data_IF_608650188400
#
_entry.id   IF_608650188400
#
_cell.length_a   1.000
_cell.length_b   1.000
_cell.length_c   1.000
_cell.angle_alpha   90.00
_cell.angle_beta   90.00
_cell.angle_gamma   90.00
#
_symmetry.space_group_name_H-M   'P 1'
#
loop_
_entity.id
_entity.type
_entity.pdbx_description
1 polymer ?
#
# COMPACT_ATOMS: atom_id res chain seq x y z
N UNK A 1 2.49 -26.99 2.73
CA UNK A 1 1.55 -26.12 2.46
C UNK A 1 0.93 -24.85 3.69
N UNK A 2 1.94 -24.85 4.71
CA UNK A 2 1.79 -23.78 5.71
C UNK A 2 2.57 -22.85 5.47
N UNK A 3 3.51 -22.70 5.13
CA UNK A 3 4.52 -21.87 5.77
C UNK A 3 4.67 -20.72 4.45
N UNK A 4 3.92 -21.13 3.27
CA UNK A 4 3.88 -20.00 2.28
C UNK A 4 2.58 -19.03 2.45
N UNK A 5 1.81 -19.88 2.96
CA UNK A 5 0.65 -18.92 3.52
C UNK A 5 0.96 -17.71 4.60
N UNK A 6 1.76 -18.37 5.36
CA UNK A 6 2.59 -17.44 6.62
C UNK A 6 3.65 -16.55 5.86
N UNK A 7 4.39 -17.03 4.88
CA UNK A 7 5.19 -16.03 4.51
C UNK A 7 4.82 -14.41 3.51
N UNK A 8 3.44 -15.57 3.04
CA UNK A 8 2.70 -14.35 2.00
C UNK A 8 2.06 -13.37 3.04
N UNK A 9 1.13 -13.74 4.32
CA UNK A 9 0.88 -12.95 5.15
C UNK A 9 1.64 -11.87 5.85
N UNK A 10 3.34 -12.66 6.46
CA UNK A 10 3.89 -11.49 7.15
C UNK A 10 4.65 -10.75 6.19
N UNK A 11 4.43 -11.04 4.83
CA UNK A 11 5.26 -10.11 4.30
C UNK A 11 4.20 -8.96 3.86
N UNK A 12 3.18 -9.04 3.49
CA UNK A 12 1.64 -8.15 3.32
C UNK A 12 1.04 -7.65 3.46
N UNK A 13 0.48 -8.40 4.71
CA UNK A 13 -0.48 -8.26 5.54
C UNK A 13 0.12 -7.76 7.04
N UNK A 14 0.91 -8.13 7.66
CA UNK A 14 2.05 -7.98 9.05
C UNK A 14 2.82 -7.04 9.01
N UNK A 15 3.69 -6.68 7.42
CA UNK A 15 4.49 -5.37 7.34
C UNK A 15 3.39 -3.76 7.41
N UNK A 16 3.45 -3.67 8.09
CA UNK A 16 2.97 -1.99 8.26
C UNK A 16 3.75 -1.26 7.30
N UNK A 17 4.69 -1.68 6.99
CA UNK A 17 5.54 -0.65 5.89
C UNK A 17 4.94 -0.21 4.76
N UNK A 18 4.11 -0.95 4.21
CA UNK A 18 3.45 -0.29 3.05
C UNK A 18 2.08 0.26 3.40
N UNK A 19 1.59 0.59 4.57
CA UNK A 19 0.88 1.53 4.94
C UNK A 19 1.22 2.71 5.66
N UNK A 20 2.87 2.35 5.73
CA UNK A 20 3.43 3.58 6.70
C UNK A 20 4.25 4.67 5.48
N UNK A 21 4.75 3.76 4.35
CA UNK A 21 6.23 4.31 3.15
C UNK A 21 4.89 5.15 2.37
N UNK A 22 4.02 4.85 2.18
CA UNK A 22 3.62 5.63 0.82
C UNK A 22 2.04 6.51 1.70
N UNK A 23 1.86 5.94 3.11
CA UNK A 23 0.36 6.11 3.35
C UNK A 23 0.26 7.58 4.05
N UNK A 24 1.28 7.99 5.28
CA UNK A 24 0.85 8.45 6.25
C UNK A 24 0.19 9.70 5.76
N UNK A 25 1.62 10.84 5.22
CA UNK A 25 0.41 12.69 5.05
C UNK A 25 -0.09 12.15 3.51
N UNK A 26 -0.12 11.37 2.92
CA UNK A 26 -1.45 11.21 1.85
C UNK A 26 -2.65 10.68 2.45
N UNK A 27 -2.74 10.29 3.21
CA UNK A 27 -4.02 8.82 3.98
C UNK A 27 -4.51 10.57 4.68
N UNK A 28 -3.93 11.01 5.54
CA UNK A 28 -4.28 12.25 6.04
C UNK A 28 -5.23 13.24 5.41
N UNK A 29 -4.25 13.96 4.04
CA UNK A 29 -5.19 14.05 2.95
C UNK A 29 -6.13 14.16 2.45
N UNK A 30 -6.31 13.00 1.68
CA UNK A 30 -7.32 12.21 1.28
C UNK A 30 -8.51 11.64 1.77
N UNK A 31 -8.04 11.59 3.16
CA UNK A 31 -9.24 10.59 3.92
C UNK A 31 -10.80 10.86 3.71
N UNK A 32 -11.19 12.44 3.31
CA UNK A 32 -12.67 13.12 3.21
C UNK A 32 -12.90 12.62 2.08
N UNK A 33 -12.23 12.05 0.71
CA UNK A 33 -13.03 11.73 -0.14
C UNK A 33 -12.41 10.18 -1.07
N UNK A 34 -13.32 9.48 -0.93
CA UNK A 34 -13.20 8.30 -1.61
C UNK A 34 -12.64 8.26 -2.87
N UNK A 35 -13.64 9.33 -3.76
CA UNK A 35 -13.06 9.06 -5.32
C UNK A 35 -11.33 9.98 -5.47
N UNK A 36 -10.79 10.66 -5.03
CA UNK A 36 -9.54 10.86 -4.78
C UNK A 36 -8.72 10.35 -3.90
N UNK A 37 -9.10 9.11 -3.10
CA UNK A 37 -7.92 8.21 -2.42
C UNK A 37 -8.12 7.06 -3.46
N UNK A 38 -9.06 6.98 -4.52
CA UNK A 38 -8.78 5.72 -5.55
C UNK A 38 -7.62 6.21 -6.57
N UNK A 39 -7.65 7.29 -7.00
CA UNK A 39 -6.90 7.87 -8.02
C UNK A 39 -5.34 8.13 -7.34
N UNK A 40 -5.59 8.22 -5.97
CA UNK A 40 -3.89 8.34 -5.50
C UNK A 40 -3.34 7.04 -5.21
N UNK A 41 -4.26 5.86 -5.01
CA UNK A 41 -3.33 4.75 -4.94
C UNK A 41 -3.63 4.00 -6.05
N UNK A 42 -3.99 4.55 -7.48
CA UNK A 42 -3.33 3.83 -8.75
C UNK A 42 -2.21 4.48 -9.37
N UNK A 43 -2.05 6.05 -8.89
CA UNK A 43 -0.82 6.36 -9.29
C UNK A 43 0.37 6.08 -8.40
N UNK A 44 0.07 5.75 -7.09
CA UNK A 44 1.70 5.29 -5.95
C UNK A 44 1.75 3.94 -6.58
N UNK A 45 0.86 3.11 -6.83
CA UNK A 45 1.23 1.54 -7.38
C UNK A 45 1.62 1.28 -8.53
N UNK A 46 1.27 2.67 -9.29
CA UNK A 46 2.28 2.51 -10.89
C UNK A 46 3.25 3.34 -10.67
N UNK A 47 4.07 3.87 -9.79
CA UNK A 47 5.21 4.52 -9.60
C UNK A 47 6.21 3.85 -8.55
N UNK A 48 5.17 3.17 -7.68
CA UNK A 48 5.92 1.78 -6.66
C UNK A 48 6.22 0.57 -7.89
N UNK A 49 5.91 -0.24 -8.68
CA UNK A 49 5.93 -0.44 -9.72
C UNK A 49 7.38 -0.89 -10.38
N UNK A 50 7.81 0.92 -11.17
CA UNK A 50 8.62 1.51 -11.83
C UNK A 50 9.84 1.78 -11.14
N UNK A 51 9.63 1.92 -9.83
CA UNK A 51 10.54 2.86 -8.99
C UNK A 51 11.57 1.04 -8.01
N UNK A 52 10.58 0.12 -8.09
CA UNK A 52 10.73 -0.90 -7.29
C UNK A 52 10.20 -2.49 -8.26
N UNK A 53 11.32 -2.57 -9.06
CA UNK A 53 10.69 -3.97 -9.67
C UNK A 53 10.79 -5.30 -9.04
#
# INVERSE_FOLDING_TARGET
>A
MESLNIFIRSIFIDNMVFAFFFGMCSYIAVSKSVKTALGLGLAVTFVMVMTVP
#
